data_IF_511832040546
#
_entry.id   IF_511832040546
#
_cell.length_a   1.000
_cell.length_b   1.000
_cell.length_c   1.000
_cell.angle_alpha   90.00
_cell.angle_beta   90.00
_cell.angle_gamma   90.00
#
_symmetry.space_group_name_H-M   'P 1'
#
loop_
_entity.id
_entity.type
_entity.pdbx_description
1 polymer ?
#
# COMPACT_ATOMS: atom_id res chain seq x y z
N UNK A 1 46.04 7.89 22.28
CA UNK A 1 45.15 8.18 21.11
C UNK A 1 43.84 8.16 21.23
N UNK A 2 42.88 9.04 20.84
CA UNK A 2 41.73 8.90 20.86
C UNK A 2 41.43 8.08 19.73
N UNK A 3 40.27 6.86 19.60
CA UNK A 3 39.92 6.07 18.31
C UNK A 3 39.71 7.02 17.14
N UNK A 4 39.85 7.02 16.05
CA UNK A 4 39.56 7.99 14.48
C UNK A 4 38.37 7.18 14.45
N UNK A 5 36.92 7.87 14.58
CA UNK A 5 35.46 7.23 14.09
C UNK A 5 35.86 7.31 12.59
N UNK A 6 35.38 6.65 11.45
CA UNK A 6 35.04 6.30 10.36
C UNK A 6 33.76 6.75 10.25
N UNK A 7 33.00 7.85 10.21
CA UNK A 7 31.61 8.51 9.31
C UNK A 7 31.41 7.91 7.86
N UNK A 8 30.30 7.43 7.68
CA UNK A 8 29.97 7.37 6.01
C UNK A 8 28.50 7.54 6.30
N UNK A 9 28.03 8.41 5.20
CA UNK A 9 26.57 8.31 4.98
C UNK A 9 26.17 7.72 3.89
N UNK A 10 25.32 6.95 3.14
CA UNK A 10 24.47 6.54 2.48
C UNK A 10 23.06 7.04 2.40
N UNK A 11 22.69 7.63 1.16
CA UNK A 11 21.34 7.23 0.70
C UNK A 11 21.31 6.35 0.11
N UNK A 12 19.80 5.23 0.31
CA UNK A 12 19.32 4.77 0.16
C UNK A 12 17.84 4.85 -0.76
N UNK A 13 17.69 4.19 -1.44
CA UNK A 13 16.08 4.50 -1.88
C UNK A 13 15.29 2.92 -1.78
N UNK A 14 14.02 3.14 -1.20
CA UNK A 14 13.24 1.36 -1.09
C UNK A 14 11.75 1.99 -1.77
N UNK A 15 11.39 0.98 -2.21
CA UNK A 15 9.83 0.84 -2.55
C UNK A 15 9.25 0.08 -1.67
N UNK A 16 8.37 0.81 -0.81
CA UNK A 16 7.12 0.26 -0.09
C UNK A 16 5.79 0.35 -0.86
N UNK A 17 5.11 -0.87 -0.98
CA UNK A 17 4.07 -1.02 -1.37
C UNK A 17 3.24 -0.71 -0.48
N UNK A 18 2.03 0.00 -1.20
CA UNK A 18 0.77 0.66 -0.18
C UNK A 18 -0.56 -0.11 -0.86
N UNK A 19 -1.24 -0.80 -0.07
CA UNK A 19 -2.37 -1.32 -0.11
C UNK A 19 -3.55 -0.58 0.50
N UNK A 20 -4.63 -0.30 -0.63
CA UNK A 20 -6.13 0.20 -0.05
C UNK A 20 -6.61 -0.87 -0.02
N UNK A 21 -7.84 -0.30 1.37
CA UNK A 21 -8.49 -0.95 1.99
C UNK A 21 -10.00 -0.94 0.34
N UNK A 22 -10.37 -2.63 0.66
CA UNK A 22 -11.79 -3.13 -0.20
C UNK A 22 -13.00 -1.73 0.28
N UNK A 23 -13.54 -1.85 -0.90
CA UNK A 23 -14.54 -0.99 -0.43
C UNK A 23 -15.90 -1.87 -1.49
N UNK A 24 -16.94 -1.94 -0.31
CA UNK A 24 -18.24 -2.42 -0.68
C UNK A 24 -19.33 -1.58 -1.11
N UNK A 25 -19.96 -1.62 -2.39
CA UNK A 25 -20.84 -0.60 -2.71
C UNK A 25 -22.17 -1.63 -2.78
N UNK A 26 -23.18 -1.38 -2.11
CA UNK A 26 -24.34 -2.25 -2.21
C UNK A 26 -25.38 -1.24 -3.37
N UNK A 27 -25.67 -2.08 -4.30
CA UNK A 27 -26.79 -1.92 -5.72
C UNK A 27 -27.49 -2.82 -6.23
N UNK A 28 -28.55 -2.38 -5.76
CA UNK A 28 -30.00 -2.89 -6.29
C UNK A 28 -29.92 -2.70 -8.16
N UNK A 29 -29.26 -3.02 -8.38
CA UNK A 29 -28.99 -3.49 -9.92
C UNK A 29 -28.40 -4.91 -10.09
N UNK A 30 -27.80 -5.24 -9.29
CA UNK A 30 -27.92 -7.00 -8.76
C UNK A 30 -28.62 -7.73 -7.94
N UNK A 31 -29.08 -8.92 -8.16
CA UNK A 31 -30.18 -9.74 -7.67
C UNK A 31 -29.46 -9.51 -5.49
N UNK A 32 -30.19 -9.88 -4.51
CA UNK A 32 -29.83 -9.72 -3.28
C UNK A 32 -29.12 -10.93 -3.11
N UNK A 33 -27.77 -11.29 -2.54
CA UNK A 33 -26.68 -12.55 -2.35
C UNK A 33 -25.48 -12.35 -3.50
N UNK A 34 -25.66 -11.60 -4.81
CA UNK A 34 -25.03 -11.83 -5.97
C UNK A 34 -23.31 -10.73 -5.06
N UNK A 35 -22.29 -11.26 -5.64
CA UNK A 35 -21.18 -10.01 -5.07
C UNK A 35 -20.51 -10.17 -6.40
N UNK A 36 -19.98 -9.27 -6.80
CA UNK A 36 -19.15 -8.80 -7.59
C UNK A 36 -18.13 -7.57 -7.98
N UNK A 37 -16.77 -8.23 -8.22
CA UNK A 37 -15.55 -7.60 -8.17
C UNK A 37 -15.53 -6.54 -9.57
N UNK A 38 -16.20 -5.32 -9.62
CA UNK A 38 -16.10 -4.09 -10.34
C UNK A 38 -15.01 -3.20 -10.64
N UNK A 39 -13.87 -3.38 -9.53
CA UNK A 39 -12.67 -2.90 -9.89
C UNK A 39 -11.98 -3.36 -9.15
N UNK A 40 -10.66 -4.33 -9.88
CA UNK A 40 -9.27 -4.89 -8.84
C UNK A 40 -8.81 -3.87 -8.24
N UNK A 41 -8.32 -4.37 -7.11
CA UNK A 41 -7.26 -3.13 -6.29
C UNK A 41 -6.21 -3.58 -7.06
N UNK A 42 -5.42 -2.03 -7.02
CA UNK A 42 -3.81 -2.07 -7.14
C UNK A 42 -2.70 -1.64 -6.30
N UNK A 43 -1.97 -2.35 -6.04
CA UNK A 43 -1.19 -1.81 -5.02
C UNK A 43 -0.12 -0.66 -5.69
N UNK A 44 -0.12 0.29 -5.06
CA UNK A 44 0.17 1.49 -4.51
C UNK A 44 1.90 1.31 -4.54
N UNK A 45 2.45 2.30 -4.90
CA UNK A 45 3.80 2.09 -4.13
C UNK A 45 4.56 3.40 -4.34
N UNK A 46 5.32 3.61 -2.57
CA UNK A 46 6.09 4.75 -2.30
C UNK A 46 7.16 4.93 -2.22
N UNK A 47 7.97 5.60 -3.19
CA UNK A 47 9.52 5.53 -3.21
C UNK A 47 9.90 6.58 -1.97
N UNK A 48 10.72 5.93 -1.05
CA UNK A 48 11.22 6.70 0.25
C UNK A 48 12.27 6.36 0.03
N UNK A 49 13.31 7.59 0.14
CA UNK A 49 14.63 7.93 0.29
C UNK A 49 14.80 7.92 1.51
N UNK A 50 15.87 7.44 2.27
CA UNK A 50 16.29 7.49 4.03
C UNK A 50 17.45 7.73 3.30
N UNK A 51 18.14 8.45 4.70
CA UNK A 51 19.97 8.67 5.19
C UNK A 51 20.22 7.44 5.75
N UNK A 52 21.37 6.58 5.34
CA UNK A 52 21.33 5.78 6.44
C UNK A 52 23.34 6.24 6.77
N UNK A 53 23.62 6.65 7.86
CA UNK A 53 24.55 7.00 8.80
C UNK A 53 25.41 5.37 9.31
N UNK A 54 26.55 5.30 8.46
CA UNK A 54 27.38 4.09 9.37
C UNK A 54 28.83 4.75 10.15
N UNK A 55 28.58 4.31 11.15
CA UNK A 55 30.13 4.75 12.23
C UNK A 55 30.68 3.01 12.04
N UNK A 56 31.85 2.78 11.70
CA UNK A 56 32.82 1.69 11.27
C UNK A 56 32.13 0.66 10.68
N UNK A 57 31.12 0.98 9.87
CA UNK A 57 30.65 -0.01 8.79
C UNK A 57 29.27 0.03 9.55
N UNK A 58 28.77 -0.04 10.74
CA UNK A 58 27.65 -0.47 11.38
C UNK A 58 26.77 0.67 11.34
N UNK A 59 25.31 0.08 10.63
CA UNK A 59 24.07 1.03 10.50
C UNK A 59 23.80 2.09 12.01
N UNK A 60 23.88 3.42 12.37
CA UNK A 60 24.05 3.84 13.47
C UNK A 60 22.62 4.56 13.44
N UNK A 61 22.36 5.08 12.62
CA UNK A 61 21.17 6.04 11.97
C UNK A 61 20.48 5.96 10.83
N UNK A 62 19.20 6.01 10.66
CA UNK A 62 18.47 6.10 9.62
C UNK A 62 17.25 7.28 10.00
N UNK A 63 17.39 7.94 8.99
CA UNK A 63 16.50 9.17 8.89
C UNK A 63 15.87 8.73 7.28
N UNK A 64 14.74 9.02 7.88
CA UNK A 64 13.57 9.21 6.14
C UNK A 64 13.52 11.02 6.02
N UNK A 65 14.36 10.53 4.82
CA UNK A 65 14.27 12.48 3.80
C UNK A 65 13.21 12.88 3.24
N UNK A 66 12.79 11.55 2.73
CA UNK A 66 11.34 12.25 1.42
C UNK A 66 10.79 10.50 0.92
N UNK A 67 9.77 10.66 0.76
CA UNK A 67 8.82 9.95 0.33
C UNK A 67 7.90 10.26 -0.69
N UNK A 68 8.34 9.70 -2.06
CA UNK A 68 6.73 10.39 -2.94
C UNK A 68 6.13 8.62 -3.81
N UNK A 69 4.58 8.94 -3.88
CA UNK A 69 3.91 8.11 -4.14
C UNK A 69 4.37 8.10 -5.74
N UNK A 70 4.36 7.06 -6.15
CA UNK A 70 4.62 6.92 -7.76
C UNK A 70 3.77 5.79 -7.86
N UNK A 71 3.19 5.37 -7.40
CA UNK A 71 1.83 4.88 -7.90
C UNK A 71 0.61 4.79 -6.82
N UNK A 72 -0.61 5.36 -6.75
CA UNK A 72 -1.20 5.35 -6.07
C UNK A 72 -2.20 3.82 -5.92
N UNK A 73 -2.65 3.82 -4.55
CA UNK A 73 -3.79 1.99 -4.51
C UNK A 73 -5.21 2.34 -4.79
N UNK A 74 -5.20 1.47 -5.66
CA UNK A 74 -6.60 1.55 -6.04
C UNK A 74 -7.00 0.53 -4.93
N UNK A 75 -8.11 0.95 -4.63
CA UNK A 75 -9.06 -0.24 -4.10
C UNK A 75 -9.98 -0.86 -4.49
N UNK A 76 -10.19 -2.70 -4.37
CA UNK A 76 -10.94 -3.44 -4.95
C UNK A 76 -12.24 -2.49 -4.32
N UNK A 77 -13.11 -2.71 -5.35
CA UNK A 77 -14.85 -2.36 -5.43
C UNK A 77 -15.42 -4.38 -5.68
N UNK A 78 -15.88 -4.03 -4.62
CA UNK A 78 -16.66 -4.87 -4.44
C UNK A 78 -18.42 -4.58 -4.67
N UNK A 79 -18.90 -4.98 -5.72
CA UNK A 79 -20.62 -4.57 -5.62
C UNK A 79 -21.31 -5.99 -4.57
N UNK A 80 -21.93 -5.27 -4.07
CA UNK A 80 -23.03 -6.58 -3.43
C UNK A 80 -24.04 -6.21 -3.90
N UNK A 81 -24.99 -6.89 -4.43
CA UNK A 81 -26.75 -7.35 -4.73
C UNK A 81 -27.57 -6.91 -3.36
N UNK A 82 -28.15 -5.86 -3.73
CA UNK A 82 -29.65 -5.64 -2.81
C UNK A 82 -30.33 -5.45 -3.41
N UNK A 83 -30.95 -5.86 -4.58
CA UNK A 83 -31.91 -5.89 -5.59
C UNK A 83 -32.73 -7.26 -5.18
N UNK A 84 -34.16 -6.76 -5.04
CA UNK A 84 -35.45 -7.90 -4.83
C UNK A 84 -34.89 -9.69 -5.32
N UNK A 85 -34.37 -9.93 -4.51
CA UNK A 85 -33.54 -11.70 -5.16
C UNK A 85 -35.04 -12.13 -5.56
N UNK A 86 -34.81 -12.68 -7.23
CA UNK A 86 -35.86 -13.31 -7.41
C UNK A 86 -36.29 -14.29 -7.15
N UNK A 87 -37.49 -14.94 -6.52
CA UNK A 87 -37.72 -16.06 -5.64
C UNK A 87 -37.61 -16.99 -6.23
N UNK A 88 -36.32 -17.53 -5.23
CA UNK A 88 -35.47 -18.96 -5.49
C UNK A 88 -37.13 -19.74 -5.26
N UNK A 89 -36.81 -20.43 -6.40
CA UNK A 89 -38.14 -21.50 -7.08
C UNK A 89 -37.27 -22.79 -6.07
N UNK A 90 -37.78 -23.04 -4.79
CA UNK A 90 -37.50 -24.17 -4.03
C UNK A 90 -38.06 -25.31 -4.70
#
# INVERSE_FOLDING_TARGET
AAPITVVTVKEKTYTKELKAAPEKIESSALPKGERRIVREEVRGKKKVVVECVYENDKLVRKTDLRGKIIQEPIAQIIMIGTGEAAPETQ
#
